data_IF_530143322321
#
_entry.id   IF_530143322321
#
_cell.length_a   1.000
_cell.length_b   1.000
_cell.length_c   1.000
_cell.angle_alpha   90.00
_cell.angle_beta   90.00
_cell.angle_gamma   90.00
#
_symmetry.space_group_name_H-M   'P 1'
#
loop_
_entity.id
_entity.type
_entity.pdbx_description
1 polymer ?
#
# COMPACT_ATOMS: atom_id res chain seq x y z
N UNK A 1 -16.20 -8.52 5.42
CA UNK A 1 -14.66 -7.71 4.72
C UNK A 1 -14.96 -6.12 4.57
N UNK A 2 -14.35 -5.10 5.39
CA UNK A 2 -14.15 -3.43 5.34
C UNK A 2 -13.57 -2.80 4.54
N UNK A 3 -13.82 -2.40 3.70
CA UNK A 3 -12.88 -1.85 2.30
C UNK A 3 -12.87 -0.28 2.74
N UNK A 4 -11.94 0.35 2.81
CA UNK A 4 -11.76 1.82 3.21
C UNK A 4 -11.32 1.99 1.78
N UNK A 5 -12.27 3.35 1.32
CA UNK A 5 -11.63 4.09 -0.17
C UNK A 5 -11.28 5.33 0.45
N UNK A 6 -10.02 6.06 0.35
CA UNK A 6 -9.77 7.42 0.18
C UNK A 6 -10.81 8.25 -0.93
N UNK A 7 -12.12 8.63 -0.67
CA UNK A 7 -12.49 9.82 -1.30
C UNK A 7 -12.13 10.97 -0.89
N UNK A 8 -11.70 11.98 -2.07
CA UNK A 8 -11.68 13.60 -1.42
C UNK A 8 -12.56 14.13 -1.52
N UNK A 9 -12.52 14.46 -0.62
CA UNK A 9 -13.54 15.27 0.26
C UNK A 9 -14.10 16.88 -1.00
N UNK A 10 -15.26 17.14 -0.90
CA UNK A 10 -15.92 18.07 -1.59
C UNK A 10 -16.33 19.04 -0.64
N UNK A 11 -15.77 20.08 -0.27
CA UNK A 11 -16.15 21.09 0.86
C UNK A 11 -16.61 22.21 0.22
N UNK A 12 -17.90 22.73 1.17
CA UNK A 12 -18.50 24.41 0.09
C UNK A 12 -17.66 25.39 0.70
N UNK A 13 -18.18 26.88 -0.47
CA UNK A 13 -17.58 27.76 0.16
C UNK A 13 -18.05 28.28 0.86
N UNK A 14 -16.82 29.20 1.45
CA UNK A 14 -16.54 30.30 2.27
C UNK A 14 -15.27 31.14 1.83
N UNK A 15 -15.63 32.79 1.46
CA UNK A 15 -14.68 33.70 1.63
C UNK A 15 -13.46 33.13 2.33
N UNK A 16 -12.66 32.44 1.53
CA UNK A 16 -11.21 32.60 1.91
C UNK A 16 -10.48 33.13 1.80
N UNK A 17 -9.24 33.91 2.78
CA UNK A 17 -8.44 34.85 2.46
C UNK A 17 -7.21 34.55 1.17
N UNK A 18 -6.97 35.17 0.34
CA UNK A 18 -5.93 34.73 -0.79
C UNK A 18 -4.54 33.94 -0.24
N UNK A 19 -4.04 33.92 0.41
CA UNK A 19 -2.99 33.26 0.91
C UNK A 19 -3.13 31.67 1.71
N UNK A 20 -4.53 31.73 2.37
CA UNK A 20 -5.33 30.19 2.25
C UNK A 20 -5.74 29.83 1.38
N UNK A 21 -6.13 30.34 0.17
CA UNK A 21 -6.48 29.61 -0.73
C UNK A 21 -5.19 29.29 -1.84
N UNK A 22 -4.07 30.13 -2.01
CA UNK A 22 -3.10 29.44 -2.07
C UNK A 22 -2.64 28.60 -1.52
N UNK A 23 -2.32 27.88 -0.40
CA UNK A 23 -2.38 27.07 0.36
C UNK A 23 -3.22 26.02 0.06
N UNK A 24 -4.67 26.18 -0.04
CA UNK A 24 -5.12 24.93 -0.25
C UNK A 24 -4.89 24.44 -1.66
N UNK A 25 -4.80 25.13 -2.52
CA UNK A 25 -4.82 24.73 -4.27
C UNK A 25 -3.39 24.16 -4.19
N UNK A 26 -2.18 24.27 -3.68
CA UNK A 26 -1.23 23.87 -3.18
C UNK A 26 -0.97 22.15 -2.53
N UNK A 27 -2.08 23.01 -1.62
CA UNK A 27 -1.95 21.52 -0.98
C UNK A 27 -2.81 19.78 -1.81
N UNK A 28 -4.04 20.61 -2.57
CA UNK A 28 -4.52 20.07 -3.37
C UNK A 28 -4.20 19.43 -4.81
N UNK A 29 -3.11 20.37 -5.03
CA UNK A 29 -2.41 20.19 -6.49
C UNK A 29 -1.43 18.60 -5.86
N UNK A 30 -0.64 18.99 -4.47
CA UNK A 30 -0.03 18.28 -3.87
C UNK A 30 -1.01 16.73 -3.72
N UNK A 31 -1.83 16.72 -3.36
CA UNK A 31 -2.76 15.50 -3.00
C UNK A 31 -3.61 14.64 -4.12
N UNK A 32 -3.32 16.06 -5.27
CA UNK A 32 -4.06 15.12 -6.82
C UNK A 32 -2.82 14.39 -7.33
N UNK A 33 -1.34 14.68 -6.71
CA UNK A 33 -0.43 13.57 -7.04
C UNK A 33 0.23 12.55 -7.16
N UNK A 34 -1.03 12.41 -5.49
CA UNK A 34 -0.20 11.27 -4.44
C UNK A 34 -1.16 9.69 -4.73
N UNK A 35 -0.46 8.58 -4.91
CA UNK A 35 -1.24 7.79 -4.66
C UNK A 35 -2.26 7.06 -4.22
N UNK A 36 -3.23 6.74 -4.07
CA UNK A 36 -4.11 5.78 -3.02
C UNK A 36 -4.13 4.76 -2.50
N UNK A 37 -4.71 4.88 -1.05
CA UNK A 37 -4.08 3.71 -0.23
C UNK A 37 -5.50 3.07 -0.31
N UNK A 38 -5.35 1.53 -0.91
CA UNK A 38 -6.54 0.89 -0.35
C UNK A 38 -5.97 -0.84 0.75
N UNK A 39 -7.01 -0.63 1.73
CA UNK A 39 -6.16 -1.63 2.77
C UNK A 39 -7.31 -2.63 2.85
N UNK A 40 -7.26 -3.83 3.12
CA UNK A 40 -8.30 -5.48 3.66
C UNK A 40 -7.77 -5.43 4.69
N UNK A 41 -8.96 -5.32 5.30
CA UNK A 41 -8.91 -5.90 6.93
C UNK A 41 -9.33 -7.04 7.13
N UNK A 42 -8.87 -7.86 7.96
CA UNK A 42 -9.34 -9.04 8.44
C UNK A 42 -9.11 -9.17 9.97
N UNK A 43 -9.68 -10.31 10.39
CA UNK A 43 -9.59 -10.02 12.15
C UNK A 43 -8.53 -10.78 12.25
N UNK A 44 -7.73 -11.80 11.64
CA UNK A 44 -6.53 -12.80 11.66
C UNK A 44 -6.20 -13.08 10.28
N UNK A 45 -4.74 -13.82 10.38
CA UNK A 45 -4.45 -14.25 9.32
C UNK A 45 -5.55 -15.89 8.73
N UNK A 46 -5.12 -15.57 7.31
CA UNK A 46 -5.85 -16.89 6.97
C UNK A 46 -6.86 -16.79 6.83
N UNK A 47 -8.04 -15.07 6.90
CA UNK A 47 -8.49 -15.33 6.70
C UNK A 47 -9.13 -14.70 5.18
N UNK A 48 -8.75 -14.99 4.28
CA UNK A 48 -8.53 -14.42 2.89
C UNK A 48 -8.69 -13.05 2.74
N UNK A 49 -7.56 -12.34 3.13
CA UNK A 49 -7.43 -10.96 2.80
C UNK A 49 -6.20 -10.72 1.36
N UNK A 50 -5.47 -11.61 1.85
CA UNK A 50 -4.10 -11.47 0.66
C UNK A 50 -5.09 -12.04 -0.79
N UNK A 51 -5.94 -12.79 -0.91
CA UNK A 51 -6.86 -13.41 -1.67
C UNK A 51 -7.78 -12.41 -2.34
N UNK A 52 -8.76 -11.56 -1.25
CA UNK A 52 -9.62 -10.55 -1.66
C UNK A 52 -8.70 -9.15 -2.27
N UNK A 53 -7.72 -9.43 -1.66
CA UNK A 53 -6.69 -7.92 -2.50
C UNK A 53 -6.19 -8.32 -4.05
N UNK A 54 -5.53 -9.47 -4.09
CA UNK A 54 -5.38 -10.12 -5.72
C UNK A 54 -6.53 -10.24 -6.66
N UNK A 55 -8.12 -10.74 -5.72
CA UNK A 55 -8.73 -10.52 -6.90
C UNK A 55 -9.43 -9.11 -7.30
N UNK A 56 -9.21 -8.14 -6.51
CA UNK A 56 -9.26 -6.67 -6.97
C UNK A 56 -8.04 -6.37 -7.58
N UNK A 57 -6.78 -6.60 -7.79
CA UNK A 57 -6.11 -6.47 -8.52
C UNK A 57 -6.02 -6.96 -10.11
N UNK A 58 -6.80 -7.92 -10.12
CA UNK A 58 -7.19 -8.98 -11.21
C UNK A 58 -8.04 -8.12 -12.05
N UNK A 59 -9.01 -7.61 -10.98
CA UNK A 59 -10.61 -7.12 -11.58
C UNK A 59 -9.37 -5.62 -12.55
N UNK A 60 -8.54 -4.65 -11.32
CA UNK A 60 -7.81 -3.38 -11.79
C UNK A 60 -7.43 -3.63 -13.36
N UNK A 61 -6.81 -4.94 -13.19
CA UNK A 61 -6.13 -5.05 -14.70
C UNK A 61 -6.52 -5.66 -15.85
N UNK A 62 -8.11 -6.25 -15.71
CA UNK A 62 -8.87 -6.20 -16.44
C UNK A 62 -9.49 -5.27 -16.91
N UNK A 63 -9.19 -3.87 -16.18
CA UNK A 63 -9.62 -2.28 -16.76
C UNK A 63 -8.47 -1.76 -17.13
N UNK A 64 -7.49 -1.99 -17.84
CA UNK A 64 -6.60 -1.59 -18.19
C UNK A 64 -4.98 -1.20 -17.58
N UNK A 65 -5.58 -1.59 -15.76
CA UNK A 65 -4.90 -0.64 -15.37
C UNK A 65 -2.73 -1.61 -14.57
N UNK A 66 -2.01 -1.02 -15.18
CA UNK A 66 -0.87 -1.29 -14.61
C UNK A 66 -0.64 -2.20 -13.44
N UNK A 67 -0.74 -3.40 -13.11
CA UNK A 67 -1.11 -3.84 -12.27
C UNK A 67 0.71 -4.85 -11.98
N UNK A 68 1.46 -4.38 -10.70
CA UNK A 68 2.15 -5.34 -10.47
C UNK A 68 2.41 -5.59 -8.58
N UNK A 69 2.74 -7.40 -8.42
CA UNK A 69 2.69 -7.76 -7.04
C UNK A 69 4.40 -7.33 -6.50
N UNK A 70 4.07 -6.21 -6.00
CA UNK A 70 4.98 -5.71 -5.17
C UNK A 70 5.77 -6.91 -4.08
N UNK A 71 5.18 -7.36 -3.23
CA UNK A 71 5.51 -8.28 -2.46
C UNK A 71 3.79 -8.67 -1.50
N UNK A 72 4.24 -10.30 -1.76
CA UNK A 72 3.10 -10.90 -1.44
C UNK A 72 2.87 -12.01 -0.35
N UNK A 73 2.74 -12.45 0.71
CA UNK A 73 3.62 -13.29 1.91
C UNK A 73 3.19 -15.11 1.02
N UNK A 74 4.63 -15.33 1.47
CA UNK A 74 4.57 -16.57 0.45
C UNK A 74 3.78 -18.24 0.96
N UNK A 75 3.60 -17.60 3.01
CA UNK A 75 2.40 -18.65 3.01
C UNK A 75 1.20 -18.26 2.88
N UNK A 76 0.91 -18.15 1.53
CA UNK A 76 -0.53 -17.59 1.08
C UNK A 76 -1.06 -19.47 0.38
N UNK A 77 -2.18 -19.19 0.88
CA UNK A 77 -3.05 -20.43 0.83
C UNK A 77 -2.89 -21.05 -0.63
N UNK A 78 -2.41 -22.43 -1.17
CA UNK A 78 -2.89 -22.75 -2.75
C UNK A 78 -3.51 -21.74 -3.33
N UNK A 79 -4.69 -21.35 -3.69
CA UNK A 79 -5.80 -20.79 -3.85
C UNK A 79 -5.79 -19.63 -4.08
N UNK A 80 -4.10 -18.80 -3.28
CA UNK A 80 -3.70 -17.78 -3.07
C UNK A 80 -2.64 -17.76 -3.95
N UNK A 81 -1.94 -18.19 -4.11
CA UNK A 81 -0.38 -18.85 -4.70
C UNK A 81 -1.07 -18.60 -6.73
N UNK A 82 -2.46 -19.38 -6.53
CA UNK A 82 -3.19 -19.35 -8.10
C UNK A 82 -3.07 -18.00 -8.61
N UNK A 83 -3.81 -17.11 -7.71
CA UNK A 83 -3.80 -15.98 -8.40
C UNK A 83 -3.25 -15.07 -8.81
N UNK A 84 -1.44 -15.17 -7.97
CA UNK A 84 -0.22 -14.58 -8.51
C UNK A 84 0.05 -14.50 -9.97
N UNK A 85 -0.89 -16.00 -10.59
CA UNK A 85 -0.98 -16.37 -11.78
C UNK A 85 -1.25 -15.42 -12.90
N UNK A 86 -0.47 -14.58 -13.79
CA UNK A 86 -0.92 -13.60 -14.78
C UNK A 86 -0.75 -11.88 -13.96
N UNK A 87 -0.22 -12.20 -12.77
CA UNK A 87 0.47 -10.86 -12.22
C UNK A 87 1.68 -10.44 -12.37
N UNK A 88 2.76 -9.47 -13.17
CA UNK A 88 3.84 -9.17 -12.93
C UNK A 88 3.84 -9.23 -11.52
N UNK A 89 5.54 -10.02 -11.10
CA UNK A 89 5.90 -9.73 -9.84
C UNK A 89 7.21 -9.53 -9.79
N UNK A 90 7.43 -8.33 -8.91
CA UNK A 90 8.93 -8.38 -8.61
C UNK A 90 9.60 -8.66 -7.81
N UNK A 91 10.86 -8.87 -8.15
CA UNK A 91 11.90 -9.61 -7.33
C UNK A 91 11.89 -9.23 -6.01
N UNK A 92 11.83 -9.92 -4.95
CA UNK A 92 12.27 -9.68 -3.17
C UNK A 92 13.72 -9.39 -3.15
N UNK A 93 13.96 -8.83 -2.38
CA UNK A 93 15.22 -7.84 -1.90
C UNK A 93 15.75 -9.34 -0.57
N UNK A 94 16.90 -9.80 -0.87
CA UNK A 94 17.56 -11.33 -0.13
C UNK A 94 18.27 -10.06 1.12
N UNK A 95 18.07 -10.36 2.34
CA UNK A 95 18.39 -10.00 3.13
C UNK A 95 19.05 -11.23 4.73
N UNK A 96 20.49 -10.85 4.86
CA UNK A 96 20.96 -11.94 5.55
C UNK A 96 21.11 -11.22 7.27
N UNK A 97 20.05 -11.87 7.83
CA UNK A 97 19.53 -11.54 9.37
C UNK A 97 20.12 -13.00 9.73
N UNK A 98 20.64 -12.49 10.96
CA UNK A 98 20.82 -13.62 12.07
C UNK A 98 21.06 -15.03 11.50
N UNK A 99 22.05 -15.38 10.45
CA UNK A 99 22.40 -16.22 9.70
C UNK A 99 21.05 -17.15 8.92
N UNK A 100 19.96 -16.19 8.94
CA UNK A 100 19.45 -16.57 7.91
C UNK A 100 19.02 -16.00 6.76
N UNK A 101 18.81 -16.13 5.57
CA UNK A 101 18.23 -15.49 4.56
C UNK A 101 16.70 -15.09 4.61
N UNK A 102 15.98 -13.55 4.56
CA UNK A 102 15.19 -13.19 4.92
C UNK A 102 14.58 -12.39 2.98
N UNK A 103 13.75 -12.83 2.51
CA UNK A 103 12.61 -11.96 1.36
C UNK A 103 12.12 -10.93 2.22
N UNK A 104 12.30 -9.80 1.56
CA UNK A 104 11.82 -8.31 2.14
C UNK A 104 11.23 -7.91 0.61
N UNK A 105 10.62 -6.74 0.74
CA UNK A 105 10.06 -6.06 -0.34
C UNK A 105 11.01 -5.00 -1.10
N UNK A 106 11.45 -5.03 -2.12
CA UNK A 106 12.09 -4.23 -2.69
C UNK A 106 11.50 -2.81 -3.42
N UNK A 107 11.75 -2.03 -2.21
CA UNK A 107 11.19 -0.56 -2.72
C UNK A 107 11.79 0.03 -3.71
N UNK A 108 13.28 -0.30 -3.94
CA UNK A 108 13.99 0.16 -4.79
C UNK A 108 13.47 -0.14 -6.21
N UNK A 109 13.34 -1.44 -6.26
CA UNK A 109 12.60 -1.78 -7.58
C UNK A 109 11.49 -1.54 -8.38
N UNK A 110 10.38 -1.20 -7.12
CA UNK A 110 9.20 -0.90 -7.08
C UNK A 110 9.10 0.73 -7.55
N UNK A 111 10.13 1.38 -7.42
CA UNK A 111 9.91 3.21 -7.24
C UNK A 111 10.42 2.99 -8.84
N UNK A 112 11.72 2.34 -9.33
CA UNK A 112 11.85 2.19 -11.07
C UNK A 112 11.20 1.45 -12.10
N UNK A 113 10.27 -0.03 -11.32
CA UNK A 113 9.35 0.26 -12.45
C UNK A 113 8.11 1.06 -12.60
N UNK A 114 7.75 1.49 -11.34
CA UNK A 114 6.71 2.77 -11.11
C UNK A 114 5.50 2.61 -12.13
N UNK A 115 4.91 1.14 -11.61
CA UNK A 115 3.32 0.78 -12.14
C UNK A 115 2.45 2.36 -11.57
N UNK A 116 1.08 1.70 -12.42
CA UNK A 116 0.13 2.67 -12.10
C UNK A 116 -0.64 1.67 -10.11
N UNK A 117 -0.29 0.72 -9.89
CA UNK A 117 -1.02 -0.37 -9.46
C UNK A 117 -0.04 -1.40 -8.17
N UNK A 118 0.15 -1.00 -7.21
CA UNK A 118 1.01 -1.97 -6.57
C UNK A 118 0.61 -2.83 -5.49
N UNK A 119 0.74 -3.83 -5.36
CA UNK A 119 0.44 -4.80 -4.30
C UNK A 119 1.71 -4.97 -3.19
N UNK A 120 1.50 -5.01 -1.85
CA UNK A 120 2.40 -5.00 -0.82
C UNK A 120 1.57 -5.29 0.36
N UNK A 121 1.80 -6.34 0.92
CA UNK A 121 1.06 -7.25 1.68
C UNK A 121 1.65 -6.78 2.90
N UNK A 122 0.98 -6.87 4.18
CA UNK A 122 0.99 -6.65 5.45
C UNK A 122 1.98 -5.28 5.73
N UNK A 123 1.01 -4.43 5.53
CA UNK A 123 0.78 -3.29 5.93
C UNK A 123 1.87 -2.40 7.24
N UNK A 124 1.77 -3.95 8.67
CA UNK A 124 2.38 -3.77 9.61
C UNK A 124 3.59 -4.21 10.38
N UNK A 125 3.88 -4.46 9.14
CA UNK A 125 5.40 -6.09 8.99
C UNK A 125 6.94 -4.69 8.95
N UNK A 126 7.65 -5.04 9.90
CA UNK A 126 8.60 -4.85 10.45
C UNK A 126 10.00 -5.43 9.43
N UNK A 127 10.56 -4.40 9.06
CA UNK A 127 11.47 -4.98 7.91
C UNK A 127 12.53 -5.47 8.70
N UNK A 128 13.29 -6.19 7.96
CA UNK A 128 14.53 -6.82 8.45
C UNK A 128 15.67 -5.52 8.09
N UNK A 129 16.63 -5.24 9.14
CA UNK A 129 17.83 -4.54 9.60
C UNK A 129 18.35 -4.35 7.96
N UNK A 130 19.15 -3.43 7.76
CA UNK A 130 19.41 -3.19 6.38
C UNK A 130 18.80 -3.18 5.00
N UNK A 131 17.22 -2.73 5.39
CA UNK A 131 16.57 -2.35 4.63
C UNK A 131 16.00 -0.55 4.53
N UNK A 132 15.65 -0.32 3.28
CA UNK A 132 15.42 1.48 3.16
C UNK A 132 14.92 2.04 4.32
N UNK A 133 13.78 1.23 4.74
CA UNK A 133 12.93 1.63 6.03
C UNK A 133 12.73 0.82 7.20
N UNK A 134 12.71 0.83 8.49
CA UNK A 134 12.66 0.41 9.28
C UNK A 134 11.47 -0.82 9.08
N UNK A 135 9.84 0.09 8.82
CA UNK A 135 8.53 -0.25 8.71
C UNK A 135 7.79 -0.86 7.24
N UNK A 136 7.63 -1.56 6.39
CA UNK A 136 7.00 -1.33 5.52
C UNK A 136 5.63 -0.43 5.42
N UNK A 137 5.43 0.13 6.04
CA UNK A 137 4.30 1.59 5.96
C UNK A 137 5.25 2.73 5.35
N UNK A 138 6.32 2.65 5.78
CA UNK A 138 7.52 3.60 5.29
C UNK A 138 7.75 3.66 4.14
N UNK A 139 7.49 2.23 3.48
CA UNK A 139 7.53 1.79 1.45
C UNK A 139 6.64 2.37 0.95
N UNK A 140 4.98 1.86 1.90
CA UNK A 140 4.14 2.14 1.40
C UNK A 140 3.80 3.72 1.20
N UNK A 141 4.04 4.47 2.01
CA UNK A 141 3.96 6.27 1.78
C UNK A 141 5.00 6.70 1.22
N UNK A 142 6.15 6.27 1.03
CA UNK A 142 6.84 6.70 -0.34
C UNK A 142 6.42 6.28 -1.71
N UNK A 143 6.16 4.78 -1.64
CA UNK A 143 5.26 4.79 -2.76
C UNK A 143 3.66 5.74 -3.41
N UNK A 144 3.26 5.80 -2.49
CA UNK A 144 2.09 7.16 -2.33
C UNK A 144 2.51 8.19 -2.93
N UNK A 145 3.57 8.92 -2.46
CA UNK A 145 4.03 9.95 -2.40
C UNK A 145 4.93 9.94 -3.87
N UNK A 146 5.34 8.76 -4.71
CA UNK A 146 5.40 8.91 -6.21
C UNK A 146 4.51 8.76 -6.82
N UNK A 147 3.11 8.83 -6.22
CA UNK A 147 2.19 8.60 -7.36
C UNK A 147 1.84 7.42 -7.96
N UNK A 148 2.16 6.18 -7.03
CA UNK A 148 2.05 4.54 -7.23
C UNK A 148 0.57 4.50 -6.40
N UNK A 149 -0.52 3.98 -6.71
CA UNK A 149 -1.55 3.26 -6.00
C UNK A 149 -1.14 2.12 -5.30
N UNK A 150 -1.66 2.18 -4.27
CA UNK A 150 -0.94 0.72 -3.38
C UNK A 150 -2.07 0.39 -2.49
N UNK A 151 -2.13 -1.21 -3.05
CA UNK A 151 -3.23 -2.65 -2.12
C UNK A 151 -2.75 -3.13 -0.96
N UNK A 152 -3.06 -3.08 0.06
CA UNK A 152 -1.84 -3.53 1.48
C UNK A 152 -3.34 -4.24 2.46
N UNK A 153 -2.39 -5.25 2.97
CA UNK A 153 -3.64 -5.87 3.98
C UNK A 153 -2.89 -5.60 5.43
N UNK A 154 -3.86 -5.94 6.60
CA UNK A 154 -3.82 -5.67 7.85
C UNK A 154 -4.62 -6.91 8.49
N UNK A 155 -4.03 -7.27 9.69
CA UNK A 155 -4.71 -8.03 10.22
C UNK A 155 -5.17 -6.95 11.48
N UNK A 156 -6.23 -7.11 12.26
CA UNK A 156 -7.23 -6.17 12.83
C UNK A 156 -6.84 -6.28 14.38
N UNK A 157 -5.69 -7.36 15.04
CA UNK A 157 -5.00 -7.23 16.10
C UNK A 157 -4.01 -6.60 16.32
N UNK A 158 -3.41 -5.89 14.81
CA UNK A 158 -2.45 -5.02 14.77
C UNK A 158 -3.09 -3.12 14.77
N UNK A 159 -4.08 -3.29 14.48
CA UNK A 159 -5.12 -1.96 14.79
C UNK A 159 -4.78 -0.94 15.76
N UNK A 160 -4.32 -1.33 16.90
CA UNK A 160 -4.47 -0.48 17.95
C UNK A 160 -2.54 0.33 17.95
N UNK A 161 -1.84 -0.57 17.24
CA UNK A 161 -0.39 0.06 16.85
C UNK A 161 -0.49 0.58 15.77
N UNK A 162 -1.29 0.81 14.90
CA UNK A 162 -1.15 1.26 13.77
C UNK A 162 -2.27 2.38 13.65
N UNK A 163 -3.19 2.77 14.71
CA UNK A 163 -3.63 3.67 14.30
C UNK A 163 -3.42 5.21 14.06
N UNK A 164 -2.03 5.84 14.73
CA UNK A 164 -1.39 6.51 14.27
C UNK A 164 -0.87 6.39 13.64
N UNK A 165 -0.35 5.60 12.63
CA UNK A 165 0.18 5.27 11.68
C UNK A 165 -0.57 5.56 10.37
N UNK A 166 -1.74 4.85 10.32
CA UNK A 166 -3.32 5.11 9.33
C UNK A 166 -2.89 6.29 9.18
N UNK A 167 -3.72 7.25 10.39
CA UNK A 167 -3.64 8.41 10.43
C UNK A 167 -2.55 9.30 9.69
N UNK A 168 -1.06 9.37 9.84
CA UNK A 168 0.01 9.72 9.11
C UNK A 168 0.09 9.20 8.07
N UNK A 169 -0.81 8.19 7.15
CA UNK A 169 -0.86 8.13 5.94
C UNK A 169 -1.81 8.71 5.22
N UNK A 170 -2.87 8.85 5.91
CA UNK A 170 -4.47 9.14 5.11
C UNK A 170 -4.43 10.65 5.50
N UNK A 171 -3.89 11.30 6.61
CA UNK A 171 -3.99 12.62 6.88
C UNK A 171 -5.25 12.91 7.45
N UNK A 172 -6.50 12.25 7.93
CA UNK A 172 -7.45 11.76 9.00
C UNK A 172 -7.10 11.41 10.03
N UNK A 173 -7.11 12.76 11.08
CA UNK A 173 -7.45 12.60 12.04
C UNK A 173 -9.02 12.46 12.96
#
# INVERSE_FOLDING_TARGET
YIVFVQEGDRMGESRQNPEQLLKSIQTDEENRNKGHLKIFFGYAAGVGKTYAMLEAAHMAKQQGIDVVAGYVEPHACPKTAALLNGLEVLPTREVFYNGMILDEFDIGMALKRKPQLILVDELAHTNAEGCRHAKRYQDIKELLNAGIDVYTTVNVQHIESLCDTVASITEIV
#
